data_IF_861050384320
#
_entry.id   IF_861050384320
#
_cell.length_a   1.000
_cell.length_b   1.000
_cell.length_c   1.000
_cell.angle_alpha   90.00
_cell.angle_beta   90.00
_cell.angle_gamma   90.00
#
_symmetry.space_group_name_H-M   'P 1'
#
loop_
_entity.id
_entity.type
_entity.pdbx_description
1 polymer ?
#
# COMPACT_ATOMS: atom_id res chain seq x y z
N UNK A 1 13.31 -16.30 -9.45
CA UNK A 1 13.85 -15.54 -8.43
C UNK A 1 12.90 -14.14 -7.82
N UNK A 2 12.43 -13.77 -8.98
CA UNK A 2 11.20 -12.60 -8.62
C UNK A 2 10.62 -12.72 -7.57
N UNK A 3 9.78 -13.59 -7.33
CA UNK A 3 9.07 -14.11 -6.17
C UNK A 3 9.63 -14.09 -4.80
N UNK A 4 10.60 -14.52 -4.86
CA UNK A 4 11.32 -15.05 -3.81
C UNK A 4 11.62 -13.33 -2.96
N UNK A 5 12.57 -12.40 -4.11
CA UNK A 5 12.78 -11.46 -3.49
C UNK A 5 11.52 -10.10 -3.14
N UNK A 6 10.27 -10.51 -4.17
CA UNK A 6 9.41 -9.33 -3.34
C UNK A 6 8.83 -9.83 -1.96
N UNK A 7 8.78 -11.28 -1.51
CA UNK A 7 8.59 -11.94 -0.08
C UNK A 7 9.46 -11.20 0.79
N UNK A 8 10.57 -11.25 0.34
CA UNK A 8 11.33 -10.76 1.23
C UNK A 8 11.57 -9.20 1.30
N UNK A 9 10.86 -8.50 0.82
CA UNK A 9 10.97 -6.96 0.62
C UNK A 9 9.76 -6.16 1.34
N UNK A 10 8.72 -7.22 1.21
CA UNK A 10 7.36 -7.55 1.66
C UNK A 10 7.63 -7.88 3.31
N UNK A 11 8.52 -8.60 3.92
CA UNK A 11 9.01 -8.72 5.35
C UNK A 11 9.84 -8.07 5.78
N UNK A 12 10.69 -6.89 5.03
CA UNK A 12 11.58 -5.95 4.95
C UNK A 12 10.36 -4.34 5.58
N UNK A 13 9.55 -4.14 4.68
CA UNK A 13 8.41 -3.40 5.18
C UNK A 13 8.10 -3.56 6.38
N UNK A 14 7.41 -5.00 6.89
CA UNK A 14 6.56 -5.03 7.87
C UNK A 14 7.80 -4.63 8.84
N UNK A 15 9.16 -5.48 8.85
CA UNK A 15 9.78 -4.86 10.50
C UNK A 15 10.06 -3.32 10.26
N UNK A 16 9.65 -2.55 9.32
CA UNK A 16 9.85 -1.15 9.23
C UNK A 16 8.75 -0.50 9.70
N UNK A 17 7.41 -1.69 9.64
CA UNK A 17 5.84 -0.81 10.48
C UNK A 17 6.11 -1.20 11.35
N UNK A 18 6.72 -1.93 11.95
CA UNK A 18 7.19 -2.23 13.38
C UNK A 18 7.76 -1.39 14.44
N UNK A 19 9.24 -1.16 13.47
CA UNK A 19 9.62 -0.14 13.78
C UNK A 19 9.58 0.83 14.05
N UNK A 20 9.06 1.57 13.36
CA UNK A 20 8.13 3.26 13.52
C UNK A 20 7.03 3.02 14.32
N UNK A 21 6.21 2.07 14.53
CA UNK A 21 5.08 2.39 15.90
C UNK A 21 5.96 2.32 16.73
N UNK A 22 7.40 1.77 17.11
CA UNK A 22 7.89 1.46 18.42
C UNK A 22 8.20 2.81 18.62
N UNK A 23 8.62 3.69 17.27
CA UNK A 23 9.45 4.83 17.86
C UNK A 23 8.63 5.84 17.94
N UNK A 24 6.96 5.90 17.48
CA UNK A 24 6.00 6.73 17.46
C UNK A 24 6.34 7.64 16.33
N UNK A 25 7.15 7.35 15.53
CA UNK A 25 7.53 8.35 14.11
C UNK A 25 5.95 7.96 13.13
N UNK A 26 5.21 9.05 13.03
CA UNK A 26 3.77 9.13 12.22
C UNK A 26 4.31 9.01 10.74
N UNK A 27 5.33 9.60 10.57
CA UNK A 27 5.80 9.99 9.29
C UNK A 27 6.28 8.72 8.69
N UNK A 28 7.11 7.63 8.98
CA UNK A 28 7.64 6.49 8.66
C UNK A 28 6.67 5.41 8.93
N UNK A 29 5.67 5.48 9.68
CA UNK A 29 4.53 4.54 9.62
C UNK A 29 4.03 4.84 8.85
N UNK A 30 3.87 6.00 8.16
CA UNK A 30 2.93 6.42 6.96
C UNK A 30 3.40 6.29 5.86
N UNK A 31 4.74 6.02 5.80
CA UNK A 31 5.45 5.78 4.42
C UNK A 31 5.74 4.38 4.26
N UNK A 32 6.06 3.56 5.42
CA UNK A 32 6.34 1.98 5.78
C UNK A 32 4.97 1.32 4.86
N UNK A 33 3.75 1.96 5.79
CA UNK A 33 2.52 1.47 5.49
C UNK A 33 1.62 1.46 4.01
N UNK A 34 2.39 2.64 3.24
CA UNK A 34 1.85 2.89 2.26
C UNK A 34 2.65 2.42 1.21
N UNK A 35 3.89 2.24 0.88
CA UNK A 35 4.65 1.22 0.51
C UNK A 35 4.86 -0.42 0.86
N UNK A 36 4.52 -0.29 1.66
CA UNK A 36 3.99 -2.15 2.46
C UNK A 36 2.98 -2.53 1.39
N UNK A 37 1.49 -1.47 1.46
CA UNK A 37 0.37 -1.76 1.01
C UNK A 37 0.31 -1.83 -0.45
N UNK A 38 0.98 -1.14 -1.38
CA UNK A 38 1.26 -1.12 -2.79
C UNK A 38 2.13 -2.40 -3.13
N UNK A 39 3.32 -2.87 -2.19
CA UNK A 39 3.97 -3.62 -2.77
C UNK A 39 2.81 -5.37 -2.60
N UNK A 40 2.39 -5.34 -1.48
CA UNK A 40 1.15 -6.42 -1.57
C UNK A 40 0.67 -6.26 -2.52
N UNK A 41 0.12 -5.27 -2.73
CA UNK A 41 -1.10 -4.80 -3.85
C UNK A 41 -0.76 -5.17 -5.38
N UNK A 42 0.53 -5.00 -5.77
CA UNK A 42 1.14 -4.98 -7.11
C UNK A 42 2.01 -6.23 -7.43
N UNK A 43 2.95 -6.85 -6.37
CA UNK A 43 3.45 -7.90 -6.12
C UNK A 43 2.54 -8.82 -5.76
N UNK A 44 1.56 -9.10 -4.91
CA UNK A 44 1.16 -10.55 -4.45
C UNK A 44 -0.76 -10.49 -4.88
N UNK A 45 -0.96 -9.36 -5.10
CA UNK A 45 -2.23 -9.51 -5.69
C UNK A 45 -2.49 -8.97 -7.34
N UNK A 46 -1.49 -8.75 -7.81
CA UNK A 46 -1.50 -8.11 -9.35
C UNK A 46 -2.52 -8.44 -10.11
N UNK A 47 -3.18 -7.51 -10.94
CA UNK A 47 -4.53 -7.74 -12.02
C UNK A 47 -4.19 -6.97 -13.47
N UNK A 48 -5.02 -7.72 -13.96
CA UNK A 48 -5.29 -6.65 -15.33
C UNK A 48 -6.03 -6.10 -15.72
N UNK A 49 -6.76 -5.30 -14.29
CA UNK A 49 -8.41 -4.42 -14.29
C UNK A 49 -7.85 -3.49 -14.58
N UNK A 50 -7.77 -2.41 -15.48
CA UNK A 50 -7.08 -0.91 -15.55
C UNK A 50 -7.69 0.03 -14.66
N UNK A 51 -8.64 -0.33 -14.35
CA UNK A 51 -9.48 0.97 -13.41
C UNK A 51 -8.90 0.57 -11.90
N UNK A 52 -8.75 -0.90 -11.80
CA UNK A 52 -8.15 -1.09 -10.15
C UNK A 52 -6.65 -0.42 -10.31
N UNK A 53 -5.74 -0.71 -11.12
CA UNK A 53 -4.74 -0.32 -11.34
C UNK A 53 -4.68 1.03 -11.75
N UNK A 54 -5.77 1.85 -12.36
CA UNK A 54 -5.77 3.37 -12.17
C UNK A 54 -6.07 4.02 -11.05
N UNK A 55 -7.16 3.76 -10.05
CA UNK A 55 -7.64 3.79 -9.08
C UNK A 55 -6.25 3.69 -7.50
N UNK A 56 -5.17 2.65 -7.60
CA UNK A 56 -4.25 2.24 -6.94
C UNK A 56 -3.17 3.31 -7.22
N UNK A 57 -2.87 3.88 -8.52
CA UNK A 57 -1.81 4.82 -8.60
C UNK A 57 -2.26 5.83 -8.43
N UNK A 58 -3.31 6.44 -8.36
CA UNK A 58 -3.90 8.04 -8.03
C UNK A 58 -3.64 7.53 -6.63
N UNK A 59 -4.04 6.64 -5.72
CA UNK A 59 -3.97 6.71 -4.37
C UNK A 59 -2.44 6.74 -3.70
N UNK A 60 -1.84 5.72 -4.59
CA UNK A 60 -0.22 5.82 -4.41
C UNK A 60 -0.05 7.45 -4.90
N UNK A 61 -0.54 8.22 -5.95
CA UNK A 61 0.18 9.68 -6.12
C UNK A 61 -0.13 10.63 -5.15
N UNK A 62 -1.21 10.84 -4.81
CA UNK A 62 -1.84 11.52 -3.30
C UNK A 62 -0.95 11.21 -2.23
N UNK A 63 -0.56 9.84 -1.66
CA UNK A 63 0.01 9.36 -0.57
C UNK A 63 1.49 9.82 -0.98
N UNK A 64 2.26 10.20 -2.06
CA UNK A 64 3.12 10.49 -2.59
C UNK A 64 2.95 11.77 -2.22
N UNK A 65 2.15 12.84 -2.77
CA UNK A 65 2.32 14.21 -2.65
C UNK A 65 2.48 14.33 -1.27
N UNK A 66 1.55 13.78 -0.35
CA UNK A 66 1.31 14.13 1.67
C UNK A 66 2.44 13.76 1.79
N UNK A 67 3.49 12.34 1.70
CA UNK A 67 4.59 12.58 2.26
C UNK A 67 5.50 13.87 1.65
N UNK A 68 5.77 14.18 0.24
CA UNK A 68 6.77 15.25 -0.13
C UNK A 68 6.22 16.50 0.63
N UNK A 69 4.95 16.94 0.63
CA UNK A 69 4.90 18.01 1.37
C UNK A 69 5.25 18.13 2.79
N UNK A 70 4.90 17.12 3.85
CA UNK A 70 5.38 16.44 5.23
C UNK A 70 7.27 16.61 5.05
N UNK A 71 7.64 15.70 4.38
CA UNK A 71 9.39 15.47 4.34
C UNK A 71 9.99 16.90 4.20
N UNK A 72 9.41 17.55 2.81
CA UNK A 72 10.11 18.46 1.99
C UNK A 72 9.82 20.41 2.33
N UNK A 73 8.85 20.34 2.09
CA UNK A 73 7.89 21.43 2.08
C UNK A 73 7.51 22.01 3.60
N UNK A 74 7.35 21.02 4.87
CA UNK A 74 7.02 21.56 6.40
C UNK A 74 5.58 22.06 6.08
N UNK A 75 4.87 22.40 4.51
CA UNK A 75 3.42 22.49 4.23
C UNK A 75 2.50 21.53 5.36
N UNK A 76 2.87 20.43 4.98
CA UNK A 76 2.20 19.37 6.33
C UNK A 76 3.38 18.96 7.54
N UNK A 77 3.18 19.66 8.12
CA UNK A 77 3.84 19.67 10.09
C UNK A 77 3.80 18.55 10.54
N UNK A 78 2.48 17.26 10.32
CA UNK A 78 2.41 16.06 11.07
C UNK A 78 1.56 15.76 10.43
N UNK A 79 1.69 14.21 10.22
CA UNK A 79 0.43 13.29 9.53
C UNK A 79 0.11 12.41 11.15
N UNK A 80 -1.21 13.09 11.13
CA UNK A 80 -1.90 12.77 11.70
C UNK A 80 -2.58 11.27 11.97
N UNK A 81 -2.88 10.39 12.94
CA UNK A 81 -3.21 8.63 12.74
C UNK A 81 -4.09 8.62 12.04
N UNK A 82 -5.38 9.46 12.03
CA UNK A 82 -6.54 9.44 10.94
C UNK A 82 -6.35 9.55 9.32
N UNK A 83 -5.33 10.32 8.96
CA UNK A 83 -4.98 10.16 7.80
C UNK A 83 -4.08 8.64 7.36
N UNK A 84 -3.48 8.05 7.97
CA UNK A 84 -2.46 6.85 7.74
C UNK A 84 -3.93 5.75 8.00
N UNK A 85 -5.07 5.58 8.64
CA UNK A 85 -5.92 4.94 8.88
C UNK A 85 -7.03 5.21 7.38
N UNK A 86 -7.23 6.26 7.28
CA UNK A 86 -7.64 6.52 6.16
C UNK A 86 -7.49 6.07 4.44
N UNK A 87 -5.58 6.01 4.32
CA UNK A 87 -5.31 5.53 3.34
C UNK A 87 -5.20 3.73 3.87
N UNK A 88 -5.06 3.53 4.89
CA UNK A 88 -5.22 2.20 5.02
C UNK A 88 -6.14 1.33 4.69
N UNK A 89 -7.26 2.23 5.03
CA UNK A 89 -8.95 1.49 4.64
C UNK A 89 -8.90 1.37 3.18
N UNK A 90 -8.58 2.18 2.46
CA UNK A 90 -8.06 2.43 0.79
C UNK A 90 -7.91 1.54 -0.03
N UNK A 91 -6.46 1.56 0.52
CA UNK A 91 -5.72 0.50 0.10
C UNK A 91 -6.29 -1.24 0.45
N UNK A 92 -6.88 -1.44 1.79
CA UNK A 92 -7.11 -2.77 1.83
C UNK A 92 -8.46 -3.19 1.10
N UNK A 93 -9.25 -1.98 0.43
CA UNK A 93 -10.34 -1.81 -0.11
C UNK A 93 -10.10 -2.18 -1.57
N UNK A 94 -9.05 -2.13 -2.01
CA UNK A 94 -8.50 -2.13 -3.45
C UNK A 94 -7.73 -3.64 -3.66
N UNK A 95 -6.77 -3.68 -2.49
CA UNK A 95 -6.55 -5.27 -2.03
C UNK A 95 -7.61 -6.60 -2.34
N UNK A 96 -8.78 -6.58 -1.63
CA UNK A 96 -9.94 -7.08 -1.28
C UNK A 96 -10.62 -7.41 -2.85
N UNK A 97 -10.82 -6.15 -3.53
CA UNK A 97 -11.61 -6.07 -4.69
C UNK A 97 -10.64 -7.03 -5.82
N UNK A 98 -9.59 -6.69 -5.51
CA UNK A 98 -8.35 -7.63 -6.82
C UNK A 98 -8.18 -9.07 -6.24
N UNK A 99 -8.60 -9.66 -4.93
CA UNK A 99 -8.76 -10.71 -4.52
C UNK A 99 -9.95 -11.60 -4.78
N UNK A 100 -10.97 -10.54 -5.13
CA UNK A 100 -12.19 -10.98 -5.49
C UNK A 100 -12.20 -11.20 -6.97
N UNK A 101 -11.59 -10.45 -7.80
CA UNK A 101 -11.17 -10.62 -9.32
C UNK A 101 -10.66 -12.00 -9.14
N UNK A 102 -9.46 -12.12 -8.53
CA UNK A 102 -9.12 -13.88 -9.08
C UNK A 102 -9.86 -14.83 -8.47
N UNK A 103 -10.63 -14.92 -7.68
CA UNK A 103 -11.13 -16.03 -7.19
C UNK A 103 -12.50 -15.72 -7.93
N UNK A 104 -12.75 -15.27 -9.04
CA UNK A 104 -14.13 -15.10 -10.12
C UNK A 104 -13.71 -15.71 -11.23
N UNK A 105 -11.76 -15.49 -11.31
CA UNK A 105 -11.23 -15.49 -12.72
C UNK A 105 -11.15 -17.25 -12.88
N UNK A 106 -10.67 -17.46 -11.10
CA UNK A 106 -10.42 -19.01 -11.22
C UNK A 106 -11.95 -20.03 -11.10
N UNK A 107 -12.83 -19.05 -11.20
CA UNK A 107 -13.79 -20.26 -10.54
C UNK A 107 -14.58 -20.28 -12.07
N UNK A 108 -14.30 -19.37 -12.63
CA UNK A 108 -14.72 -19.26 -14.54
C UNK A 108 -14.15 -20.42 -15.60
N UNK A 109 -12.71 -20.95 -14.72
CA UNK A 109 -11.76 -21.23 -15.77
C UNK A 109 -11.82 -22.97 -15.93
N UNK A 110 -12.68 -23.23 -14.50
CA UNK A 110 -13.18 -24.70 -13.87
C UNK A 110 -14.81 -24.88 -13.97
N UNK A 111 -15.39 -24.17 -14.85
CA UNK A 111 -16.50 -24.57 -15.71
C UNK A 111 -16.42 -24.71 -17.10
#
# INVERSE_FOLDING_TARGET
MLKKYDTILIIFFLFLIIASVYFSDTNSIFWSVVVFMFLVSTKLFDTENDKLIKYESILFFVASIVLFLNTFTNVITEITLPVIIVFTILYGRIIFLKIKEKKNKYNKKNI
#
